data_IF_505034716183
#
_entry.id   IF_505034716183
#
_cell.length_a   1.000
_cell.length_b   1.000
_cell.length_c   1.000
_cell.angle_alpha   90.00
_cell.angle_beta   90.00
_cell.angle_gamma   90.00
#
_symmetry.space_group_name_H-M   'P 1'
#
loop_
_entity.id
_entity.type
_entity.pdbx_description
1 polymer ?
#
# COMPACT_ATOMS: atom_id res chain seq x y z
N UNK A 1 -6.81 -9.13 -12.53
CA UNK A 1 -6.62 -8.99 -10.90
C UNK A 1 -6.19 -7.35 -10.81
N UNK A 2 -6.82 -7.14 -9.73
CA UNK A 2 -6.83 -5.35 -9.27
C UNK A 2 -5.73 -5.32 -7.87
N UNK A 3 -4.78 -4.53 -8.02
CA UNK A 3 -3.95 -4.01 -6.62
C UNK A 3 -4.60 -2.77 -5.96
N UNK A 4 -5.11 -2.37 -4.65
CA UNK A 4 -5.72 -0.89 -4.57
C UNK A 4 -5.79 -0.78 -3.48
N UNK A 5 -4.79 0.52 -3.43
CA UNK A 5 -3.94 0.99 -2.22
C UNK A 5 -3.23 2.05 -2.30
N UNK A 6 -2.37 2.49 -1.42
CA UNK A 6 -1.20 3.45 -1.60
C UNK A 6 0.30 2.84 -2.52
N UNK A 7 1.30 3.68 -3.02
CA UNK A 7 2.45 3.32 -3.16
C UNK A 7 3.07 2.01 -3.06
N UNK A 8 3.01 1.18 -1.86
CA UNK A 8 3.66 0.34 -1.33
C UNK A 8 2.59 -0.79 -2.57
N UNK A 9 1.38 -0.64 -2.52
CA UNK A 9 0.76 -1.62 -3.62
C UNK A 9 0.68 -1.21 -4.98
N UNK A 10 0.99 -0.34 -5.17
CA UNK A 10 1.81 -0.23 -6.50
C UNK A 10 2.92 -0.91 -6.76
N UNK A 11 3.95 -0.84 -5.39
CA UNK A 11 4.97 -1.28 -5.94
C UNK A 11 4.93 -2.94 -6.27
N UNK A 12 4.15 -3.80 -5.33
CA UNK A 12 3.38 -5.31 -5.38
C UNK A 12 3.23 -5.47 -7.00
N UNK A 13 2.29 -4.03 -7.63
CA UNK A 13 1.83 -4.92 -8.47
C UNK A 13 2.44 -4.47 -9.97
N UNK A 14 3.32 -3.57 -9.70
CA UNK A 14 4.64 -3.31 -10.76
C UNK A 14 5.40 -4.91 -10.39
N UNK A 15 6.09 -4.97 -9.09
CA UNK A 15 6.67 -6.59 -9.06
C UNK A 15 6.12 -7.41 -9.63
N UNK A 16 4.74 -7.99 -9.44
CA UNK A 16 3.83 -8.70 -10.36
C UNK A 16 3.74 -8.94 -11.81
N UNK A 17 3.80 -7.49 -12.46
CA UNK A 17 3.84 -7.46 -14.20
C UNK A 17 5.19 -7.77 -13.85
N UNK A 18 6.29 -7.55 -13.56
CA UNK A 18 7.41 -7.99 -14.11
C UNK A 18 8.02 -9.61 -13.82
N UNK A 19 7.11 -10.58 -12.89
CA UNK A 19 7.21 -11.56 -12.65
C UNK A 19 6.50 -12.28 -14.13
N UNK A 20 5.88 -11.48 -14.90
CA UNK A 20 5.09 -12.06 -15.90
C UNK A 20 5.78 -11.73 -16.76
N UNK A 21 6.30 -10.32 -16.92
CA UNK A 21 6.26 -9.70 -18.36
C UNK A 21 7.40 -10.58 -19.61
N UNK A 22 8.25 -11.18 -18.51
CA UNK A 22 9.35 -11.62 -19.25
C UNK A 22 8.49 -12.98 -20.21
N UNK A 23 7.32 -13.41 -19.89
CA UNK A 23 6.99 -15.20 -20.03
C UNK A 23 5.96 -14.37 -21.29
N UNK A 24 5.35 -13.26 -21.41
CA UNK A 24 4.34 -12.47 -22.69
C UNK A 24 5.15 -11.85 -23.55
N UNK A 25 5.05 -12.80 -25.09
CA UNK A 25 5.73 -11.79 -25.98
C UNK A 25 5.21 -10.24 -26.15
N UNK A 26 5.99 -9.33 -26.84
CA UNK A 26 5.74 -7.67 -27.08
C UNK A 26 4.85 -7.61 -27.15
N UNK A 27 3.92 -7.89 -28.29
CA UNK A 27 2.93 -7.85 -28.94
C UNK A 27 1.58 -7.88 -28.57
N UNK A 28 2.09 -9.44 -27.40
CA UNK A 28 0.86 -9.81 -27.02
C UNK A 28 0.55 -8.97 -25.62
N UNK A 29 1.04 -8.13 -24.98
CA UNK A 29 1.16 -7.34 -23.92
C UNK A 29 1.21 -5.89 -23.88
N UNK A 30 -0.01 -5.00 -23.21
CA UNK A 30 -0.07 -3.65 -23.67
C UNK A 30 0.17 -3.29 -21.76
N UNK A 31 0.22 -2.06 -21.68
CA UNK A 31 0.49 -1.06 -20.24
C UNK A 31 -0.40 0.07 -20.91
N UNK A 32 -1.50 0.42 -19.75
CA UNK A 32 -2.20 1.84 -20.21
C UNK A 32 -2.85 2.59 -18.50
N UNK A 33 -2.44 3.72 -18.52
CA UNK A 33 -3.16 4.25 -17.55
C UNK A 33 -4.06 5.33 -17.63
N UNK A 34 -5.44 5.72 -17.17
CA UNK A 34 -6.43 6.06 -17.07
C UNK A 34 -6.85 6.55 -15.51
N UNK A 35 -7.80 7.79 -16.02
CA UNK A 35 -8.46 8.79 -14.92
C UNK A 35 -7.29 9.38 -13.91
N UNK A 36 -6.56 10.18 -14.81
CA UNK A 36 -5.67 11.16 -14.53
C UNK A 36 -4.67 10.03 -13.37
N UNK A 37 -4.06 9.21 -13.69
CA UNK A 37 -2.83 8.06 -13.48
C UNK A 37 -3.67 7.47 -11.71
N UNK A 38 -4.54 7.73 -11.51
CA UNK A 38 -5.11 6.79 -10.72
C UNK A 38 -5.72 5.12 -10.93
N UNK A 39 -5.73 4.89 -12.49
CA UNK A 39 -6.13 3.43 -12.99
C UNK A 39 -4.48 2.98 -13.59
N UNK A 40 -4.27 2.19 -13.40
CA UNK A 40 -3.33 1.34 -14.56
C UNK A 40 -3.42 -0.02 -14.54
N UNK A 41 -3.48 -0.09 -16.14
CA UNK A 41 -3.67 -1.51 -16.37
C UNK A 41 -2.60 -2.07 -17.43
N UNK A 42 -2.18 -3.53 -16.88
CA UNK A 42 -1.77 -4.07 -17.90
C UNK A 42 -2.45 -5.38 -18.33
N UNK A 43 -2.53 -5.71 -19.46
CA UNK A 43 -2.97 -6.12 -20.12
C UNK A 43 -2.13 -7.52 -20.77
N UNK A 44 -2.47 -8.76 -20.33
CA UNK A 44 -1.63 -10.05 -21.37
C UNK A 44 -3.38 -10.37 -22.25
N UNK A 45 -3.52 -10.46 -23.59
CA UNK A 45 -4.08 -10.29 -24.47
C UNK A 45 -4.28 -12.08 -24.68
N UNK A 46 -3.54 -12.94 -24.74
CA UNK A 46 -3.42 -14.83 -25.48
C UNK A 46 -4.14 -15.03 -23.62
N UNK A 47 -3.97 -14.76 -22.81
CA UNK A 47 -4.57 -15.22 -21.51
C UNK A 47 -6.13 -14.85 -21.33
N UNK A 48 -6.63 -13.28 -21.99
CA UNK A 48 -8.01 -12.19 -21.89
C UNK A 48 -7.92 -12.03 -20.26
N UNK A 49 -6.65 -11.51 -19.83
CA UNK A 49 -6.55 -10.99 -18.64
C UNK A 49 -5.77 -10.12 -18.07
N UNK A 50 -6.24 -8.91 -17.50
CA UNK A 50 -5.71 -7.83 -17.24
C UNK A 50 -4.76 -8.16 -15.17
N UNK A 51 -3.97 -7.23 -15.44
CA UNK A 51 -3.15 -7.08 -13.76
C UNK A 51 -3.43 -5.47 -13.62
N UNK A 52 -4.14 -4.60 -12.72
CA UNK A 52 -4.53 -3.56 -12.61
C UNK A 52 -3.98 -3.09 -11.23
N UNK A 53 -3.23 -1.63 -11.32
CA UNK A 53 -3.56 -0.76 -10.20
C UNK A 53 -4.26 0.58 -9.67
N UNK A 54 -5.20 0.67 -8.92
CA UNK A 54 -6.20 1.73 -8.90
C UNK A 54 -5.91 2.27 -7.49
N UNK A 55 -5.62 3.64 -7.51
CA UNK A 55 -4.79 4.78 -6.58
C UNK A 55 -5.93 5.37 -5.67
N UNK A 56 -6.09 4.28 -4.07
CA UNK A 56 -7.13 4.67 -3.51
C UNK A 56 -6.14 4.31 -1.60
N UNK A 57 -5.42 5.07 -1.33
CA UNK A 57 -4.36 4.98 -0.45
C UNK A 57 -4.90 5.32 0.84
N UNK A 58 -6.19 5.42 1.14
CA UNK A 58 -6.76 5.29 2.23
C UNK A 58 -7.96 4.87 2.39
N UNK A 59 -8.21 3.96 1.16
CA UNK A 59 -9.63 3.61 0.45
C UNK A 59 -10.74 3.99 0.15
N UNK A 60 -10.77 5.01 1.43
CA UNK A 60 -12.13 6.29 1.60
C UNK A 60 -11.78 7.14 0.85
N UNK A 61 -12.10 8.09 0.11
CA UNK A 61 -12.08 9.06 -0.42
C UNK A 61 -11.10 9.89 0.30
N UNK A 62 -10.41 10.69 0.02
CA UNK A 62 -9.34 11.66 0.90
C UNK A 62 -9.09 13.10 0.06
N UNK A 63 -8.62 13.73 0.64
CA UNK A 63 -7.48 14.79 -0.03
C UNK A 63 -6.92 13.90 -1.24
N UNK A 64 -5.93 13.59 -0.97
CA UNK A 64 -4.98 13.07 -1.28
C UNK A 64 -5.19 11.94 -2.27
N UNK A 65 -6.60 11.65 -3.18
CA UNK A 65 -6.73 11.00 -4.06
C UNK A 65 -6.15 11.04 -5.38
N UNK A 66 -5.35 11.90 -5.84
CA UNK A 66 -4.90 12.68 -7.14
C UNK A 66 -4.19 12.11 -7.43
N UNK A 67 -3.53 10.82 -7.87
CA UNK A 67 -2.17 9.51 -8.03
C UNK A 67 -0.84 10.79 -8.50
N UNK A 68 -1.21 12.03 -9.73
CA UNK A 68 0.28 12.88 -9.25
C UNK A 68 0.65 13.55 -8.00
N UNK A 69 -0.84 14.34 -7.70
CA UNK A 69 -0.28 15.75 -6.90
C UNK A 69 -1.28 14.86 -5.52
N UNK A 70 -0.57 14.25 -4.72
CA UNK A 70 -1.19 13.70 -3.46
C UNK A 70 0.10 13.52 -2.25
N UNK A 71 1.35 14.44 -2.58
CA UNK A 71 2.13 14.30 -1.27
C UNK A 71 1.57 16.17 -0.38
N UNK A 72 0.14 15.72 -0.01
CA UNK A 72 -0.16 16.64 1.34
C UNK A 72 0.25 16.20 2.93
N UNK A 73 0.63 16.85 3.29
CA UNK A 73 1.29 16.91 5.02
C UNK A 73 -0.25 16.97 5.38
N UNK A 74 -1.20 17.50 5.69
CA UNK A 74 -1.98 17.55 6.32
C UNK A 74 -3.25 16.96 5.90
N UNK A 75 -3.31 15.61 5.93
CA UNK A 75 -3.65 14.57 5.15
C UNK A 75 -5.35 14.24 6.34
N UNK A 76 -6.47 14.64 5.23
CA UNK A 76 -8.11 14.52 5.86
C UNK A 76 -8.61 13.38 5.02
N UNK A 77 -9.50 12.21 5.27
CA UNK A 77 -10.39 11.44 5.03
C UNK A 77 -11.80 11.46 5.51
N UNK A 78 -12.80 10.96 3.92
CA UNK A 78 -14.34 11.49 4.20
C UNK A 78 -14.88 10.26 4.63
N UNK A 79 -15.53 10.36 6.02
CA UNK A 79 -16.26 9.08 6.48
C UNK A 79 -17.33 8.68 5.38
N UNK A 80 -17.51 7.34 5.06
CA UNK A 80 -18.73 6.55 4.85
C UNK A 80 -18.21 6.44 3.20
N UNK A 81 -17.21 7.17 2.61
CA UNK A 81 -17.21 7.60 1.51
C UNK A 81 -16.49 7.07 0.12
N UNK A 82 -16.62 5.47 0.54
CA UNK A 82 -16.21 4.09 -0.12
C UNK A 82 -16.61 4.08 -1.67
N UNK A 83 -17.81 4.36 -1.84
CA UNK A 83 -18.69 4.02 -3.19
C UNK A 83 -18.08 4.95 -4.48
N UNK A 84 -16.89 6.00 -3.87
CA UNK A 84 -16.34 7.08 -4.72
C UNK A 84 -15.41 5.61 -5.59
N UNK A 85 -14.25 5.67 -4.96
CA UNK A 85 -13.67 4.05 -5.18
C UNK A 85 -14.31 2.94 -5.73
N UNK A 86 -15.34 2.55 -5.08
CA UNK A 86 -15.54 0.82 -5.02
C UNK A 86 -16.25 1.07 -6.61
N UNK A 87 -16.74 2.12 -7.47
CA UNK A 87 -17.33 1.90 -8.78
C UNK A 87 -16.34 1.25 -9.30
N UNK A 88 -15.40 1.61 -9.04
CA UNK A 88 -13.98 0.83 -9.93
C UNK A 88 -13.90 -0.96 -10.07
N UNK A 89 -13.88 -1.26 -8.60
CA UNK A 89 -13.66 -2.63 -8.27
C UNK A 89 -14.30 -3.89 -8.37
N UNK A 90 -15.50 -3.15 -8.54
CA UNK A 90 -16.17 -3.93 -9.22
C UNK A 90 -16.59 -4.51 -10.52
N UNK A 91 -16.69 -6.17 -10.71
CA UNK A 91 -16.63 -7.36 -11.50
C UNK A 91 -14.74 -7.53 -11.10
N UNK A 92 -14.32 -7.36 -10.73
CA UNK A 92 -12.68 -7.46 -10.72
C UNK A 92 -12.77 -9.40 -9.79
N UNK A 93 -12.26 -9.95 -10.19
CA UNK A 93 -12.32 -11.50 -9.82
C UNK A 93 -11.15 -12.29 -8.77
N UNK A 94 -9.94 -10.89 -9.10
CA UNK A 94 -9.20 -10.68 -7.73
C UNK A 94 -9.11 -9.56 -6.98
N UNK A 95 -8.84 -9.34 -6.01
CA UNK A 95 -8.60 -7.76 -5.17
C UNK A 95 -7.99 -8.23 -4.76
N UNK A 96 -7.01 -7.10 -4.40
CA UNK A 96 -5.55 -7.22 -3.27
C UNK A 96 -5.70 -5.68 -2.70
N UNK A 97 -6.29 -5.82 -1.98
CA UNK A 97 -6.32 -4.13 -0.95
C UNK A 97 -4.70 -4.44 -0.25
N UNK A 98 -4.38 -2.87 -0.09
CA UNK A 98 -3.53 -2.56 0.83
C UNK A 98 -3.67 -1.03 1.40
N UNK A 99 -3.42 -1.11 2.84
CA UNK A 99 -3.47 0.48 3.13
C UNK A 99 -2.98 0.67 4.61
N UNK A 100 -1.76 1.72 4.70
CA UNK A 100 -1.09 1.60 5.93
C UNK A 100 -0.09 3.03 5.77
N UNK A 101 0.49 3.07 4.94
CA UNK A 101 1.69 4.53 5.21
C UNK A 101 1.20 5.89 5.37
N UNK A 102 0.38 6.07 4.33
CA UNK A 102 -0.20 7.38 4.89
C UNK A 102 -1.21 7.55 6.13
N UNK A 103 -1.76 6.46 6.87
CA UNK A 103 -2.38 6.63 8.58
C UNK A 103 -1.15 6.86 9.01
N UNK A 104 0.13 6.32 8.87
CA UNK A 104 1.15 6.75 10.09
C UNK A 104 2.06 7.80 9.94
N UNK A 105 1.09 9.17 9.79
CA UNK A 105 1.71 10.32 10.26
C UNK A 105 2.05 11.00 11.15
N UNK A 106 1.22 10.35 12.37
CA UNK A 106 1.10 10.73 13.40
C UNK A 106 0.07 9.93 14.65
N UNK A 107 -0.14 10.49 15.42
CA UNK A 107 -1.00 9.52 16.39
C UNK A 107 -2.72 10.20 16.19
N UNK A 108 -2.71 11.49 15.23
CA UNK A 108 -4.10 11.50 15.04
C UNK A 108 -4.66 11.57 13.82
N UNK A 109 -5.49 11.35 13.52
CA UNK A 109 -6.01 11.68 12.43
C UNK A 109 -7.29 12.59 12.18
N UNK A 110 -7.03 13.44 10.34
CA UNK A 110 -8.61 14.16 10.41
C UNK A 110 -9.48 13.40 9.31
N UNK A 111 -10.55 13.77 10.13
CA UNK A 111 -11.83 13.13 9.30
C UNK A 111 -13.10 14.09 8.94
N UNK A 112 -13.54 14.08 7.88
CA UNK A 112 -14.31 15.04 7.53
C UNK A 112 -15.62 14.20 7.69
N UNK A 113 -16.66 15.11 8.32
CA UNK A 113 -17.80 14.68 8.08
C UNK A 113 -18.77 15.80 6.78
N UNK A 114 -19.36 15.05 5.99
CA UNK A 114 -20.39 15.61 5.29
C UNK A 114 -19.38 15.50 3.65
N UNK A 115 -19.34 16.37 3.02
CA UNK A 115 -18.70 16.39 1.59
C UNK A 115 -17.36 17.46 1.56
N UNK A 116 -16.42 17.03 0.47
CA UNK A 116 -15.40 17.89 0.29
C UNK A 116 -15.95 19.17 -0.53
N UNK A 117 -17.07 19.23 -0.63
CA UNK A 117 -17.96 20.36 -1.78
C UNK A 117 -18.81 20.97 -1.16
N UNK A 118 -18.86 20.38 0.27
CA UNK A 118 -19.98 21.75 1.54
C UNK A 118 -19.04 22.75 1.60
N UNK A 119 -19.33 23.52 1.85
CA UNK A 119 -18.73 25.48 1.98
C UNK A 119 -18.63 25.31 3.33
N UNK A 120 -19.51 24.39 4.38
CA UNK A 120 -18.94 24.57 5.52
C UNK A 120 -18.66 23.20 6.24
N UNK A 121 -17.48 22.77 6.41
CA UNK A 121 -16.59 21.26 6.44
C UNK A 121 -16.00 21.00 7.90
N UNK A 122 -17.17 20.34 8.33
CA UNK A 122 -17.20 19.44 10.03
C UNK A 122 -16.15 18.11 9.84
N UNK A 123 -14.69 19.21 10.47
CA UNK A 123 -13.81 18.17 10.49
C UNK A 123 -12.95 17.60 11.75
N UNK A 124 -13.44 16.63 12.20
CA UNK A 124 -13.02 15.93 13.50
C UNK A 124 -11.40 15.13 13.64
N UNK A 125 -10.73 15.45 14.82
CA UNK A 125 -9.84 14.52 14.81
C UNK A 125 -9.88 13.15 15.78
N UNK A 126 -9.51 11.91 15.20
CA UNK A 126 -9.54 10.72 15.85
C UNK A 126 -8.14 10.19 16.14
N UNK A 127 -8.01 9.32 16.78
CA UNK A 127 -7.14 8.14 16.98
C UNK A 127 -6.74 7.83 15.42
N UNK A 128 -5.52 7.30 14.64
CA UNK A 128 -4.90 6.55 14.01
C UNK A 128 -5.71 5.57 14.12
N UNK A 129 -5.80 4.66 15.05
CA UNK A 129 -6.69 3.46 15.23
C UNK A 129 -7.97 3.33 15.06
N UNK A 130 -8.74 4.39 15.30
CA UNK A 130 -10.02 4.98 15.03
C UNK A 130 -10.15 4.98 13.81
N UNK A 131 -9.71 5.76 13.10
CA UNK A 131 -9.80 6.42 11.37
C UNK A 131 -9.65 4.94 10.40
N UNK A 132 -8.60 4.45 10.93
CA UNK A 132 -7.73 3.08 10.40
C UNK A 132 -8.75 1.66 10.08
N UNK A 133 -9.38 1.79 11.59
CA UNK A 133 -10.39 0.89 11.51
C UNK A 133 -12.21 1.37 10.68
N UNK A 134 -11.93 2.62 10.58
CA UNK A 134 -13.36 3.37 10.34
C UNK A 134 -13.00 2.83 8.53
N UNK A 135 -11.94 3.03 8.16
CA UNK A 135 -11.42 2.55 6.72
C UNK A 135 -12.24 1.21 6.22
N UNK A 136 -11.03 0.30 7.06
CA UNK A 136 -11.30 -1.20 7.02
C UNK A 136 -12.39 -1.62 6.95
N UNK A 137 -13.55 -1.73 8.23
CA UNK A 137 -15.06 -1.59 7.97
C UNK A 137 -15.57 -1.09 7.00
N UNK A 138 -15.70 -0.19 6.54
CA UNK A 138 -16.16 -0.12 5.41
C UNK A 138 -15.60 -0.06 4.31
N UNK A 139 -14.27 -0.91 3.98
CA UNK A 139 -14.03 -1.69 2.84
C UNK A 139 -14.50 -3.27 2.92
N UNK A 140 -14.87 -4.00 4.44
CA UNK A 140 -15.37 -4.78 4.31
C UNK A 140 -17.17 -5.11 4.09
N UNK A 141 -17.82 -3.75 4.77
CA UNK A 141 -19.26 -3.78 4.47
C UNK A 141 -19.03 -3.25 2.92
N UNK A 142 -18.47 -2.57 2.10
CA UNK A 142 -18.21 -2.80 0.96
C UNK A 142 -18.33 -3.83 -0.54
N UNK A 143 -17.15 -4.45 0.55
CA UNK A 143 -17.43 -5.63 -0.74
C UNK A 143 -17.90 -6.46 -0.13
N UNK A 144 -18.45 -6.90 0.94
CA UNK A 144 -19.61 -8.11 0.98
C UNK A 144 -21.34 -7.57 0.41
N UNK A 145 -21.29 -6.17 -0.26
CA UNK A 145 -22.48 -6.02 -0.70
C UNK A 145 -22.74 -5.71 -2.34
N UNK A 146 -20.82 -5.91 -2.59
CA UNK A 146 -20.38 -5.44 -3.85
C UNK A 146 -20.20 -7.04 -5.01
N UNK A 147 -19.59 -7.86 -3.55
CA UNK A 147 -18.82 -8.83 -4.29
C UNK A 147 -19.71 -10.05 -3.82
N UNK A 148 -19.58 -10.95 -5.09
CA UNK A 148 -19.64 -12.68 -4.86
C UNK A 148 -18.30 -13.56 -4.62
N UNK A 149 -18.47 -13.81 -3.60
CA UNK A 149 -17.18 -14.89 -3.07
C UNK A 149 -17.26 -16.06 -4.22
N UNK A 150 -18.50 -16.55 -4.56
CA UNK A 150 -17.74 -18.15 -5.93
C UNK A 150 -17.19 -16.58 -6.94
N UNK A 151 -16.66 -15.79 -7.00
CA UNK A 151 -16.39 -15.24 -8.24
C UNK A 151 -15.28 -14.39 -8.07
N UNK A 152 -15.28 -13.62 -7.00
CA UNK A 152 -14.39 -12.87 -6.09
C UNK A 152 -13.51 -13.06 -5.02
N UNK A 153 -12.03 -13.52 -5.02
CA UNK A 153 -11.73 -13.64 -4.28
C UNK A 153 -10.99 -11.84 -3.93
N UNK A 154 -10.77 -11.98 -2.45
CA UNK A 154 -10.21 -10.78 -1.46
C UNK A 154 -9.00 -11.21 -0.54
N UNK A 155 -7.72 -10.52 -1.35
CA UNK A 155 -6.78 -10.94 -0.12
C UNK A 155 -6.26 -9.48 0.69
N UNK A 156 -5.63 -8.87 1.20
CA UNK A 156 -5.67 -7.68 2.16
C UNK A 156 -3.92 -7.62 2.88
N UNK A 157 -3.10 -6.91 1.98
CA UNK A 157 -1.80 -7.16 2.00
C UNK A 157 -1.26 -5.92 3.58
N UNK A 158 -0.95 -6.91 4.41
CA UNK A 158 -0.40 -6.34 5.75
C UNK A 158 0.56 -5.70 5.16
N UNK A 159 0.91 -4.56 6.47
CA UNK A 159 1.95 -3.26 6.59
C UNK A 159 3.03 -3.28 6.30
N UNK A 160 3.43 -2.75 5.26
CA UNK A 160 5.04 -2.74 4.54
C UNK A 160 5.70 -1.76 5.48
N UNK A 161 6.33 -2.42 6.37
CA UNK A 161 7.68 -1.72 7.44
C UNK A 161 8.32 0.04 6.39
N UNK A 162 8.88 0.34 7.44
CA UNK A 162 9.99 1.14 6.81
C UNK A 162 11.01 1.47 7.64
N UNK A 163 12.20 1.81 7.17
CA UNK A 163 13.70 1.54 7.92
C UNK A 163 14.07 3.32 7.83
N UNK A 164 13.44 4.38 8.48
CA UNK A 164 13.99 5.43 8.59
C UNK A 164 15.00 5.74 9.80
N UNK A 165 15.13 4.53 10.76
CA UNK A 165 15.70 5.11 12.02
C UNK A 165 16.73 4.06 11.99
N UNK A 166 18.11 4.12 11.94
CA UNK A 166 19.13 2.92 12.54
C UNK A 166 18.98 2.39 13.91
N UNK A 167 18.59 3.34 15.12
CA UNK A 167 18.35 2.94 16.46
C UNK A 167 17.04 1.63 16.45
N UNK A 168 16.87 1.42 15.61
CA UNK A 168 15.40 0.38 15.97
C UNK A 168 15.88 -0.66 15.69
N UNK A 169 16.90 -0.99 15.03
CA UNK A 169 17.98 -2.43 14.67
C UNK A 169 19.30 -1.94 15.01
N UNK A 170 19.80 -1.52 16.72
CA UNK A 170 20.94 -1.14 16.81
C UNK A 170 22.05 -0.26 16.49
N UNK A 171 21.77 0.21 15.04
CA UNK A 171 22.53 1.38 14.86
C UNK A 171 22.60 2.58 15.47
N UNK A 172 22.96 3.76 14.76
CA UNK A 172 23.25 5.33 15.09
C UNK A 172 22.23 6.09 15.10
N UNK A 173 21.54 7.12 15.89
CA UNK A 173 20.28 7.94 15.40
C UNK A 173 19.75 8.34 14.02
N UNK A 174 21.72 8.59 13.51
CA UNK A 174 21.82 9.26 12.24
C UNK A 174 21.74 8.22 10.48
N UNK A 175 21.45 7.02 11.60
CA UNK A 175 21.57 5.73 10.24
C UNK A 175 20.31 6.00 10.19
N UNK A 176 19.76 5.53 8.55
CA UNK A 176 18.84 4.93 8.04
C UNK A 176 18.99 3.86 7.21
N UNK A 177 18.17 3.19 6.27
CA UNK A 177 18.09 2.41 5.30
C UNK A 177 19.51 2.49 4.13
N UNK A 178 20.19 3.86 4.25
CA UNK A 178 21.25 4.04 3.24
C UNK A 178 22.12 3.01 3.94
N UNK A 179 23.26 2.46 2.67
CA UNK A 179 24.20 1.68 3.04
C UNK A 179 23.73 0.53 3.69
N UNK A 180 23.25 -0.10 3.72
CA UNK A 180 22.20 -1.28 4.76
C UNK A 180 22.32 -2.38 3.23
N UNK A 181 23.06 -3.57 3.48
CA UNK A 181 23.36 -4.58 2.53
C UNK A 181 23.01 -5.65 2.81
N UNK A 182 22.66 -5.94 4.35
CA UNK A 182 22.63 -7.31 4.96
C UNK A 182 21.02 -6.99 5.93
N UNK A 183 20.49 -8.29 6.09
CA UNK A 183 19.17 -8.17 6.63
C UNK A 183 19.36 -8.03 8.06
N UNK A 184 18.52 -7.68 9.13
CA UNK A 184 18.22 -7.28 10.57
C UNK A 184 18.32 -8.98 10.78
N UNK A 185 18.94 -9.40 11.76
CA UNK A 185 19.48 -11.02 12.34
C UNK A 185 18.72 -11.36 13.40
N UNK A 186 18.45 -10.04 14.22
CA UNK A 186 17.49 -10.16 15.43
C UNK A 186 16.71 -11.08 15.11
N UNK A 187 15.94 -12.01 15.82
CA UNK A 187 14.69 -12.95 15.28
C UNK A 187 13.64 -12.05 16.08
N UNK A 188 13.67 -11.30 16.85
CA UNK A 188 12.77 -10.54 17.68
C UNK A 188 12.50 -9.28 17.48
N UNK A 189 13.45 -8.60 16.35
CA UNK A 189 13.34 -7.27 15.74
C UNK A 189 11.69 -7.07 15.25
N UNK A 190 11.63 -5.47 15.94
CA UNK A 190 10.12 -5.32 15.80
C UNK A 190 9.96 -4.06 15.17
N UNK A 191 10.08 -3.34 14.56
CA UNK A 191 10.54 -1.51 14.06
C UNK A 191 9.47 -1.07 14.21
N UNK A 192 9.66 0.00 15.13
CA UNK A 192 9.03 1.38 15.45
C UNK A 192 7.76 2.19 14.65
N UNK A 193 7.64 1.76 13.01
CA UNK A 193 7.16 2.44 12.49
C UNK A 193 5.45 1.34 11.86
N UNK A 194 5.87 0.20 12.32
CA UNK A 194 4.60 -1.39 12.31
C UNK A 194 4.19 -1.26 13.71
N UNK A 195 2.97 -0.18 13.42
CA UNK A 195 2.33 -0.53 14.87
C UNK A 195 1.57 -1.83 15.18
N UNK A 196 1.78 -2.44 16.20
CA UNK A 196 1.06 -3.60 16.46
C UNK A 196 -0.22 -2.93 16.90
N UNK A 197 -0.67 -2.32 17.77
CA UNK A 197 -2.15 -1.27 17.63
C UNK A 197 -2.65 -1.40 16.34
N UNK A 198 -2.16 -1.20 15.51
CA UNK A 198 -3.18 -1.36 13.87
C UNK A 198 -3.39 -2.94 13.45
N UNK A 199 -2.17 -3.61 13.75
CA UNK A 199 -2.36 -5.20 13.54
C UNK A 199 -3.59 -5.68 14.48
N UNK A 200 -3.56 -5.41 15.70
CA UNK A 200 -4.99 -5.59 16.87
C UNK A 200 -5.89 -5.17 15.51
N UNK A 201 -6.26 -3.89 15.30
CA UNK A 201 -7.76 -3.58 14.92
C UNK A 201 -7.94 -4.80 13.30
N UNK A 202 -6.95 -4.95 12.86
CA UNK A 202 -6.93 -5.68 11.37
C UNK A 202 -7.80 -6.29 11.66
N UNK A 203 -6.99 -7.63 12.88
CA UNK A 203 -7.60 -8.83 13.92
C UNK A 203 -8.68 -8.24 13.82
N UNK A 204 -9.05 -7.46 14.65
CA UNK A 204 -10.24 -7.67 15.51
C UNK A 204 -11.63 -7.47 14.21
N UNK A 205 -11.04 -6.43 13.19
CA UNK A 205 -12.09 -6.17 12.18
C UNK A 205 -12.59 -7.60 11.32
N UNK A 206 -11.39 -8.07 11.02
CA UNK A 206 -11.55 -9.40 10.00
C UNK A 206 -11.90 -10.73 10.69
N UNK A 207 -12.10 -10.51 12.23
CA UNK A 207 -12.82 -11.38 12.69
C UNK A 207 -14.27 -11.55 12.88
N UNK A 208 -14.84 -10.47 12.40
CA UNK A 208 -15.87 -10.02 12.61
C UNK A 208 -16.75 -9.83 11.23
N UNK A 209 -15.43 -10.46 10.35
CA UNK A 209 -16.06 -10.45 8.44
C UNK A 209 -16.96 -11.42 8.13
N UNK A 210 -17.40 -11.54 7.63
CA UNK A 210 -18.92 -12.15 6.76
C UNK A 210 -18.27 -12.62 5.49
N UNK A 211 -17.51 -11.77 5.03
CA UNK A 211 -16.49 -12.17 3.52
C UNK A 211 -15.61 -12.99 3.67
N UNK A 212 -15.29 -14.03 2.98
CA UNK A 212 -13.91 -14.65 3.15
C UNK A 212 -12.98 -13.56 2.40
N UNK A 213 -11.68 -13.46 3.54
CA UNK A 213 -10.70 -12.53 3.21
C UNK A 213 -9.54 -13.10 3.56
N UNK A 214 -8.18 -13.03 2.56
CA UNK A 214 -6.87 -14.19 2.80
C UNK A 214 -6.06 -12.77 2.94
N UNK A 215 -5.51 -12.64 4.33
CA UNK A 215 -4.82 -11.62 4.84
C UNK A 215 -3.13 -12.35 4.34
N UNK A 216 -2.41 -11.35 4.03
CA UNK A 216 -1.33 -11.82 3.56
C UNK A 216 -0.04 -10.58 4.25
N UNK A 217 -0.15 -11.74 5.31
CA UNK A 217 1.18 -11.17 6.80
C UNK A 217 1.86 -11.14 6.43
N UNK A 218 2.79 -9.99 5.48
CA UNK A 218 4.06 -9.59 4.93
C UNK A 218 4.94 -8.88 5.54
N UNK A 219 4.27 -8.32 6.99
CA UNK A 219 5.08 -7.49 7.86
C UNK A 219 6.18 -7.65 9.15
N UNK A 220 5.93 -8.94 9.15
CA UNK A 220 7.53 -9.33 10.19
C UNK A 220 8.99 -9.51 9.29
N UNK A 221 8.21 -10.49 8.13
CA UNK A 221 9.12 -10.95 7.06
C UNK A 221 9.84 -9.77 6.51
N UNK A 222 8.81 -8.88 6.14
CA UNK A 222 9.71 -7.60 5.16
C UNK A 222 9.87 -6.67 6.56
N UNK A 223 10.32 -6.59 7.52
CA UNK A 223 10.59 -6.15 8.78
C UNK A 223 12.37 -6.15 8.74
N UNK A 224 12.63 -7.58 8.73
CA UNK A 224 13.68 -8.13 8.48
C UNK A 224 14.75 -7.51 7.09
N UNK A 225 14.03 -7.10 6.41
CA UNK A 225 14.68 -6.34 5.04
C UNK A 225 15.34 -4.91 5.11
N UNK A 226 15.76 -4.66 6.13
CA UNK A 226 16.75 -2.98 5.85
C UNK A 226 17.55 -2.84 4.45
N UNK A 227 17.64 -3.85 3.95
CA UNK A 227 18.51 -3.79 2.89
C UNK A 227 17.92 -3.69 1.19
N UNK A 228 17.06 -3.88 1.43
CA UNK A 228 16.00 -4.54 0.41
C UNK A 228 15.43 -2.59 -0.30
N UNK A 229 15.39 -1.52 0.31
CA UNK A 229 14.50 0.04 0.07
C UNK A 229 15.50 0.09 -1.22
N UNK A 230 14.44 1.40 -2.06
CA UNK A 230 15.47 2.06 -3.22
C UNK A 230 16.55 3.01 -2.61
N UNK A 231 16.35 3.33 -1.34
CA UNK A 231 17.26 4.09 -0.86
C UNK A 231 17.46 5.51 -2.07
N UNK A 232 19.14 5.86 -2.11
CA UNK A 232 18.89 6.61 -2.83
C UNK A 232 18.76 6.73 -4.56
N UNK A 233 18.63 5.43 -4.72
CA UNK A 233 18.53 4.99 -6.14
C UNK A 233 17.04 4.81 -6.77
N UNK A 234 16.58 5.72 -6.97
CA UNK A 234 15.29 6.19 -7.43
C UNK A 234 15.13 7.25 -8.16
N UNK A 235 14.02 7.81 -8.81
CA UNK A 235 13.80 8.63 -9.87
C UNK A 235 13.68 10.13 -8.25
N UNK A 236 14.35 11.10 -8.87
CA UNK A 236 13.92 12.30 -7.88
C UNK A 236 13.19 13.32 -8.58
N UNK A 237 12.14 13.53 -8.14
CA UNK A 237 11.28 14.08 -8.63
C UNK A 237 11.40 15.91 -8.52
N UNK A 238 11.95 16.02 -7.63
CA UNK A 238 13.01 17.27 -6.98
C UNK A 238 14.02 17.40 -7.15
N UNK A 239 14.95 18.64 -7.59
CA UNK A 239 16.20 18.48 -7.66
C UNK A 239 16.57 18.43 -6.58
N UNK A 240 17.90 17.75 -5.84
CA UNK A 240 18.26 17.64 -4.59
C UNK A 240 19.01 18.65 -4.30
N UNK A 241 18.92 19.49 -3.04
CA UNK A 241 19.87 20.38 -2.78
C UNK A 241 21.19 19.80 -2.40
N UNK A 242 22.52 21.24 -2.60
CA UNK A 242 23.31 20.66 -2.41
C UNK A 242 23.67 20.32 -1.30
N UNK A 243 22.82 20.70 0.20
CA UNK A 243 23.09 19.78 1.29
C UNK A 243 23.13 18.31 1.43
N UNK A 244 21.14 18.03 0.75
CA UNK A 244 20.97 16.92 0.13
C UNK A 244 22.48 16.02 -0.52
N UNK A 245 23.17 16.56 -1.67
CA UNK A 245 23.96 15.74 -2.09
C UNK A 245 24.93 15.08 -1.27
N UNK A 246 25.83 16.11 -0.42
CA UNK A 246 26.98 15.97 0.96
C UNK A 246 26.47 15.02 1.82
N UNK A 247 25.19 15.15 2.29
CA UNK A 247 24.59 13.86 2.72
C UNK A 247 23.35 12.86 2.51
N UNK A 248 23.85 12.19 1.64
CA UNK A 248 22.55 10.73 0.93
C UNK A 248 21.83 10.54 1.92
N UNK A 249 21.67 10.29 3.07
CA UNK A 249 21.53 9.95 4.34
C UNK A 249 20.17 11.07 3.98
N UNK A 250 20.04 12.06 4.39
CA UNK A 250 18.72 12.82 4.10
C UNK A 250 17.75 13.06 3.35
N UNK A 251 17.79 12.48 2.13
CA UNK A 251 16.96 11.90 1.13
C UNK A 251 16.70 10.46 0.30
N UNK A 252 17.83 9.33 1.47
CA UNK A 252 17.66 8.23 1.19
C UNK A 252 15.52 7.76 1.72
N UNK A 253 15.71 7.04 0.21
CA UNK A 253 13.72 6.43 0.38
C UNK A 253 13.85 5.04 1.23
N UNK A 254 13.39 5.13 2.64
CA UNK A 254 13.69 4.19 3.21
C UNK A 254 12.16 3.28 3.36
N UNK A 255 11.07 3.44 2.17
CA UNK A 255 9.79 3.23 2.18
C UNK A 255 9.69 2.45 1.35
N UNK A 256 10.02 2.75 -0.32
CA UNK A 256 9.89 1.96 -1.14
C UNK A 256 11.00 1.32 -1.41
N UNK A 257 10.33 0.20 -2.44
CA UNK A 257 11.79 -1.43 -2.28
C UNK A 257 12.11 -1.73 -3.46
N UNK A 258 12.97 -1.81 -4.02
CA UNK A 258 13.86 -2.18 -4.86
C UNK A 258 13.09 -3.38 -5.86
N UNK A 259 13.03 -3.25 -7.04
CA UNK A 259 12.41 -4.43 -8.23
C UNK A 259 13.61 -4.89 -9.00
N UNK A 260 13.97 -5.98 -9.15
CA UNK A 260 13.57 -7.14 -8.41
C UNK A 260 13.96 -7.41 -7.27
N UNK A 261 13.14 -7.73 -5.93
CA UNK A 261 13.38 -7.27 -4.47
C UNK A 261 12.00 -8.20 -3.47
N UNK A 262 12.20 -7.57 -2.45
CA UNK A 262 10.93 -7.96 -1.59
C UNK A 262 9.67 -8.18 -2.20
N UNK A 263 9.28 -7.40 -2.62
CA UNK A 263 7.81 -7.26 -3.33
C UNK A 263 7.58 -8.54 -4.24
N UNK A 264 8.79 -9.01 -4.74
CA UNK A 264 8.28 -10.46 -5.13
C UNK A 264 8.19 -11.32 -4.83
N UNK A 265 8.70 -11.50 -3.53
CA UNK A 265 8.45 -12.36 -2.56
C UNK A 265 6.83 -12.52 -1.87
N UNK A 266 6.26 -10.89 -1.90
CA UNK A 266 4.79 -10.80 -1.43
C UNK A 266 4.08 -11.30 -2.57
N UNK A 267 4.38 -11.15 -3.99
CA UNK A 267 3.74 -12.01 -4.86
C UNK A 267 3.78 -13.29 -4.86
N UNK A 268 5.07 -13.80 -4.48
CA UNK A 268 5.08 -15.63 -4.23
C UNK A 268 4.23 -16.14 -3.05
N UNK A 269 3.90 -14.96 -1.96
CA UNK A 269 2.84 -15.66 -0.82
C UNK A 269 1.36 -15.34 -1.34
N UNK A 270 1.32 -14.06 -2.09
CA UNK A 270 -0.05 -13.83 -2.82
C UNK A 270 -0.29 -15.33 -4.05
N UNK A 271 0.59 -15.85 -4.77
CA UNK A 271 0.38 -16.74 -5.52
C UNK A 271 0.85 -18.38 -4.75
N UNK A 272 1.02 -18.47 -3.45
CA UNK A 272 0.87 -19.74 -2.99
C UNK A 272 -0.39 -19.41 -2.29
N UNK A 273 -1.22 -18.08 -1.83
CA UNK A 273 -2.23 -18.50 -1.49
C UNK A 273 -3.46 -17.85 -2.26
N UNK A 274 -3.53 -17.65 -3.78
CA UNK A 274 -3.95 -17.97 -4.51
C UNK A 274 -4.09 -19.74 -5.17
N UNK A 275 -2.97 -20.55 -4.98
CA UNK A 275 -3.22 -21.87 -5.78
C UNK A 275 -3.12 -22.52 -4.61
N UNK A 276 -2.46 -22.41 -3.66
CA UNK A 276 -2.58 -23.53 -2.37
C UNK A 276 -3.44 -22.82 -1.20
N UNK A 277 -4.78 -22.67 -1.40
CA UNK A 277 -5.80 -21.94 -0.42
C UNK A 277 -5.88 -22.35 0.92
#
# INVERSE_FOLDING_TARGET
>A
MMFVGDSLNRGQYTSMICLLHRLIPHDKKSIKTYNHDSLTVFKAKDYNISIEFYWAPFLLESNADNAIVHRISDRVVRKGSINKHGKHWKGVGILVFNTYLWWMTGLEMKVLKGSFEDDDKEIITVSTEEAYGMGMRSMLRWVRRNMNPKKTRVFFTSMSPTHAKGIDWGGRPSENCYNQTTMIEDPKYWGSDCRKSIMKVIGEVFSKSKYPITFLNITQMSSYRKDAHTSIHKKQWNPLTPEQLVNPTSYADCVHWCLPGLQDTWNELLFAKLFYP
#
